data_IF_371366833754
#
_entry.id   IF_371366833754
#
_cell.length_a   1.000
_cell.length_b   1.000
_cell.length_c   1.000
_cell.angle_alpha   90.00
_cell.angle_beta   90.00
_cell.angle_gamma   90.00
#
_symmetry.space_group_name_H-M   'P 1'
#
loop_
_entity.id
_entity.type
_entity.pdbx_description
1 polymer ?
#
# COMPACT_ATOMS: atom_id res chain seq x y z
N UNK A 1 -21.43 7.44 -1.84
CA UNK A 1 -19.91 8.54 -3.07
C UNK A 1 -20.18 7.50 -3.84
N UNK A 2 -20.36 7.59 -4.79
CA UNK A 2 -20.14 6.96 -6.60
C UNK A 2 -19.04 6.73 -6.66
N UNK A 3 -17.73 5.99 -6.69
CA UNK A 3 -16.73 5.86 -7.27
C UNK A 3 -16.76 6.14 -8.48
N UNK A 4 -16.12 6.85 -9.35
CA UNK A 4 -15.71 7.45 -10.46
C UNK A 4 -14.52 7.44 -10.66
N UNK A 5 -13.68 6.09 -10.76
CA UNK A 5 -12.94 5.60 -11.88
C UNK A 5 -12.92 6.60 -13.24
N UNK A 6 -12.59 7.29 -13.60
CA UNK A 6 -12.42 8.55 -14.48
C UNK A 6 -10.90 8.60 -14.29
N UNK A 7 -9.93 8.41 -15.22
CA UNK A 7 -8.58 8.22 -15.33
C UNK A 7 -7.97 8.48 -14.00
N UNK A 8 -7.31 7.44 -13.48
CA UNK A 8 -6.35 7.99 -12.34
C UNK A 8 -5.21 8.32 -12.54
N UNK A 9 -4.49 9.12 -11.79
CA UNK A 9 -3.24 9.80 -12.09
C UNK A 9 -2.33 9.09 -10.77
N UNK A 10 -1.07 9.29 -10.89
CA UNK A 10 -0.05 9.45 -10.15
C UNK A 10 -0.29 10.02 -9.32
N UNK A 11 -0.35 10.47 -7.36
CA UNK A 11 0.18 11.20 -6.71
C UNK A 11 1.52 12.27 -6.98
N UNK A 12 1.58 13.35 -7.08
CA UNK A 12 2.61 14.15 -7.26
C UNK A 12 3.89 13.71 -6.48
N UNK A 13 3.66 13.19 -5.39
CA UNK A 13 4.98 12.85 -3.90
C UNK A 13 4.81 11.30 -4.14
N UNK A 14 4.03 10.64 -4.83
CA UNK A 14 4.08 9.42 -4.81
C UNK A 14 5.54 8.24 -4.43
N UNK A 15 6.36 8.76 -5.40
CA UNK A 15 7.48 8.25 -5.57
C UNK A 15 8.55 8.65 -4.39
N UNK A 16 8.44 9.91 -4.16
CA UNK A 16 9.60 10.36 -2.94
C UNK A 16 8.99 9.63 -1.99
N UNK A 17 7.31 9.63 -1.58
CA UNK A 17 7.21 9.27 -0.50
C UNK A 17 7.38 7.55 -0.40
N UNK A 18 7.72 7.15 -1.31
CA UNK A 18 7.96 5.83 -0.93
C UNK A 18 9.45 5.55 -0.29
N UNK A 19 10.46 6.51 0.06
CA UNK A 19 11.42 6.61 0.61
C UNK A 19 11.83 7.74 1.26
N UNK A 20 11.35 8.54 1.11
CA UNK A 20 11.22 9.91 2.30
C UNK A 20 11.24 9.72 4.04
N UNK A 21 10.74 8.49 4.53
CA UNK A 21 9.72 7.82 5.51
C UNK A 21 10.41 6.68 5.64
N UNK A 22 11.96 6.11 4.93
CA UNK A 22 12.06 4.74 4.80
C UNK A 22 12.49 4.30 6.48
N UNK A 23 13.13 4.45 6.96
CA UNK A 23 13.42 3.83 8.22
C UNK A 23 11.96 3.75 9.44
N UNK A 24 11.50 5.17 9.08
CA UNK A 24 9.55 5.09 10.01
C UNK A 24 8.86 3.99 9.44
N UNK A 25 8.77 3.67 8.12
CA UNK A 25 7.91 2.99 7.34
C UNK A 25 8.90 1.17 7.63
N UNK A 26 9.88 1.05 7.56
CA UNK A 26 10.44 -0.33 7.64
C UNK A 26 9.70 -0.42 9.12
N UNK A 27 9.85 0.19 10.06
CA UNK A 27 9.66 -0.33 11.60
C UNK A 27 7.93 -0.22 11.35
N UNK A 28 7.38 0.75 11.01
CA UNK A 28 5.52 -0.03 10.99
C UNK A 28 5.28 -1.45 10.20
N UNK A 29 5.98 -1.62 9.38
CA UNK A 29 5.67 -3.15 8.33
C UNK A 29 6.45 -3.91 9.13
N UNK A 30 7.51 -3.89 9.39
CA UNK A 30 8.12 -4.83 10.48
C UNK A 30 7.23 -5.65 11.46
N UNK A 31 6.49 -4.46 12.09
CA UNK A 31 5.60 -5.00 13.27
C UNK A 31 4.11 -6.06 12.85
N UNK A 32 4.02 -6.54 11.29
CA UNK A 32 2.86 -7.17 11.01
C UNK A 32 4.01 -8.22 9.74
N UNK A 33 5.09 -7.89 9.06
CA UNK A 33 5.83 -8.78 8.63
C UNK A 33 6.41 -9.85 9.13
N UNK A 34 6.25 -11.13 8.53
CA UNK A 34 6.22 -12.39 9.40
C UNK A 34 4.99 -13.01 10.36
N UNK A 35 3.80 -12.30 10.34
CA UNK A 35 2.56 -12.37 11.32
C UNK A 35 1.67 -12.79 9.52
N UNK A 36 1.15 -14.50 10.07
CA UNK A 36 0.57 -15.40 9.47
C UNK A 36 1.19 -15.36 7.92
N UNK A 37 2.72 -15.42 8.08
CA UNK A 37 3.36 -16.24 6.74
C UNK A 37 3.57 -15.07 6.14
N UNK A 38 3.01 -13.89 5.99
CA UNK A 38 3.13 -12.80 5.61
C UNK A 38 4.51 -12.46 5.28
N UNK A 39 5.09 -12.31 4.19
CA UNK A 39 6.60 -11.92 3.54
C UNK A 39 6.51 -10.40 3.25
N UNK A 40 5.50 -9.95 2.91
CA UNK A 40 5.04 -8.72 1.92
C UNK A 40 3.69 -7.38 2.01
N UNK A 41 4.01 -6.78 2.52
CA UNK A 41 2.55 -6.20 2.77
C UNK A 41 2.92 -4.58 1.72
N UNK A 42 1.97 -4.12 1.00
CA UNK A 42 1.41 -3.13 0.31
C UNK A 42 0.20 -2.74 0.78
N UNK A 43 0.44 -0.89 0.52
CA UNK A 43 -0.83 -0.35 0.61
C UNK A 43 -1.32 0.66 -0.38
N UNK A 44 -2.44 0.56 -1.28
CA UNK A 44 -2.36 1.65 -2.37
C UNK A 44 -3.49 2.33 -2.10
N UNK A 45 -3.30 3.66 -1.86
CA UNK A 45 -4.60 4.94 -1.43
C UNK A 45 -4.89 5.48 -2.57
N UNK A 46 -6.28 5.60 -2.91
CA UNK A 46 -6.82 6.69 -3.99
C UNK A 46 -7.85 7.69 -3.39
N UNK A 47 -7.07 8.78 -3.42
CA UNK A 47 -7.76 9.76 -3.19
C UNK A 47 -9.20 10.50 -3.50
N UNK A 48 -9.64 11.40 -3.28
CA UNK A 48 -11.13 11.92 -3.89
C UNK A 48 -10.54 12.75 -5.10
N UNK A 49 -9.63 12.84 -5.54
CA UNK A 49 -9.03 13.26 -6.92
C UNK A 49 -8.44 12.69 -7.99
N UNK A 50 -8.93 11.03 -7.52
CA UNK A 50 -8.33 9.40 -8.42
C UNK A 50 -6.84 10.50 -8.36
N UNK A 51 -6.13 10.54 -7.08
CA UNK A 51 -4.39 10.37 -7.28
C UNK A 51 -4.00 8.87 -6.73
N UNK A 52 -3.22 8.45 -6.73
CA UNK A 52 -2.79 7.32 -6.49
C UNK A 52 -1.54 7.41 -5.50
N UNK A 53 -1.52 6.37 -4.44
CA UNK A 53 -0.21 6.47 -3.34
C UNK A 53 -0.09 5.06 -3.56
N UNK A 54 1.32 4.80 -2.88
CA UNK A 54 1.91 3.56 -2.84
C UNK A 54 2.82 3.57 -1.42
N UNK A 55 2.44 2.66 -0.55
CA UNK A 55 3.34 2.38 0.80
C UNK A 55 3.83 1.36 0.63
N UNK A 56 4.80 0.55 0.82
CA UNK A 56 5.19 -1.10 1.07
C UNK A 56 6.08 -1.45 2.05
N UNK A 57 6.26 -2.51 2.52
CA UNK A 57 7.37 -3.18 3.11
C UNK A 57 8.50 -3.40 2.49
N UNK A 58 8.36 -3.21 1.24
CA UNK A 58 9.52 -3.66 0.19
C UNK A 58 9.10 -2.46 -0.93
N UNK A 59 10.02 -1.53 -0.43
CA UNK A 59 9.52 0.03 -1.90
C UNK A 59 10.07 0.28 -2.72
N UNK A 60 11.38 -0.92 -3.08
CA UNK A 60 11.78 -1.37 -4.52
C UNK A 60 10.66 -2.29 -5.46
N UNK A 61 9.93 -2.41 -4.58
CA UNK A 61 8.55 -3.57 -5.62
C UNK A 61 7.94 -1.96 -6.25
N UNK A 62 7.59 -1.28 -5.68
CA UNK A 62 6.32 -0.07 -5.98
C UNK A 62 7.37 0.74 -6.83
N UNK A 63 8.68 0.93 -6.46
CA UNK A 63 9.66 1.71 -7.27
C UNK A 63 9.39 0.78 -8.46
N UNK A 64 9.81 0.08 -8.68
CA UNK A 64 9.79 -0.83 -9.76
C UNK A 64 8.81 -0.36 -11.12
N UNK A 65 7.76 -0.67 -10.27
CA UNK A 65 6.30 -1.14 -10.98
C UNK A 65 5.66 0.97 -11.15
N UNK A 66 6.25 1.71 -10.60
CA UNK A 66 6.26 3.07 -11.47
C UNK A 66 7.36 3.75 -12.10
N UNK A 67 8.60 3.47 -12.11
CA UNK A 67 9.61 3.67 -12.89
C UNK A 67 9.39 3.02 -14.51
N UNK A 68 8.69 2.12 -14.16
CA UNK A 68 8.16 1.08 -15.82
C UNK A 68 6.59 1.32 -16.36
N UNK A 69 6.36 2.50 -15.09
CA UNK A 69 4.92 3.12 -15.84
C UNK A 69 4.03 1.60 -15.88
N UNK A 70 3.76 0.78 -14.82
CA UNK A 70 3.45 -0.39 -14.93
C UNK A 70 2.05 0.38 -14.24
N UNK A 71 2.11 0.77 -13.01
CA UNK A 71 0.66 1.20 -11.96
C UNK A 71 -0.43 1.01 -12.13
N UNK A 72 -0.52 1.94 -13.54
CA UNK A 72 -1.93 1.97 -13.97
C UNK A 72 -2.72 0.67 -15.01
N UNK A 73 -1.81 -0.39 -14.77
CA UNK A 73 -2.19 -1.64 -15.45
C UNK A 73 -3.01 -2.41 -13.88
N UNK A 74 -2.59 -1.99 -12.87
CA UNK A 74 -3.19 -3.10 -11.85
C UNK A 74 -4.50 -3.21 -11.89
N UNK A 75 -5.24 -4.40 -11.59
CA UNK A 75 -6.32 -4.61 -11.79
C UNK A 75 -6.99 -4.37 -10.27
N UNK A 76 -5.90 -4.46 -9.53
CA UNK A 76 -6.56 -4.23 -8.32
C UNK A 76 -6.55 -2.40 -8.45
N UNK A 77 -6.25 -1.52 -8.93
CA UNK A 77 -6.96 -0.04 -8.85
C UNK A 77 -8.32 0.23 -9.97
N UNK A 78 -8.47 -1.56 -10.69
CA UNK A 78 -9.84 -1.55 -11.55
C UNK A 78 -11.42 -1.20 -10.48
N UNK A 79 -12.32 -0.50 -11.08
CA UNK A 79 -13.82 0.03 -10.72
C UNK A 79 -14.38 -1.25 -10.12
N UNK A 80 -13.92 -2.57 -10.95
CA UNK A 80 -14.30 -4.10 -10.61
C UNK A 80 -14.28 -5.02 -9.49
N UNK A 81 -12.65 -4.19 -9.14
CA UNK A 81 -12.09 -4.75 -7.89
C UNK A 81 -12.96 -4.57 -6.96
N UNK A 82 -12.84 -2.80 -6.94
CA UNK A 82 -13.47 -2.38 -5.30
C UNK A 82 -14.88 -2.15 -5.35
N UNK A 83 -15.93 -2.53 -6.64
CA UNK A 83 -17.10 -3.20 -6.17
C UNK A 83 -17.42 -4.03 -5.72
N UNK A 84 -16.70 -5.09 -6.13
CA UNK A 84 -16.66 -6.85 -5.62
C UNK A 84 -16.47 -6.53 -4.09
N UNK A 85 -15.33 -5.76 -3.66
CA UNK A 85 -15.22 -5.82 -2.39
C UNK A 85 -14.71 -6.71 -1.52
N UNK A 86 -14.21 -7.98 -1.96
CA UNK A 86 -13.75 -9.02 -1.60
C UNK A 86 -12.26 -8.97 -1.91
N UNK A 87 -11.47 -10.29 -0.79
CA UNK A 87 -10.36 -10.47 -1.11
C UNK A 87 -10.47 -11.33 -2.84
N UNK A 88 -8.98 -10.86 -3.30
CA UNK A 88 -8.87 -11.97 -4.90
C UNK A 88 -7.45 -12.07 -4.53
N UNK A 89 -7.28 -13.44 -5.06
CA UNK A 89 -5.79 -14.01 -5.35
C UNK A 89 -5.06 -13.48 -6.17
N UNK A 90 -4.35 -13.39 -6.45
CA UNK A 90 -3.32 -12.47 -7.68
C UNK A 90 -3.80 -13.45 -9.00
N UNK A 91 -3.05 -14.88 -8.89
CA UNK A 91 -3.62 -15.38 -9.68
C UNK A 91 -5.36 -15.47 -10.12
N UNK A 92 -5.89 -15.26 -9.50
CA UNK A 92 -7.36 -14.96 -10.29
C UNK A 92 -7.37 -13.61 -10.78
N UNK A 93 -6.59 -12.72 -10.31
CA UNK A 93 -6.95 -11.36 -10.60
C UNK A 93 -5.98 -10.63 -11.85
N UNK A 94 -4.74 -11.60 -11.96
CA UNK A 94 -4.02 -10.77 -13.48
C UNK A 94 -4.24 -11.52 -14.03
N UNK A 95 -4.00 -11.79 -15.51
CA UNK A 95 -4.15 -12.42 -16.70
C UNK A 95 -2.77 -12.56 -17.40
N UNK A 96 -2.69 -14.06 -17.33
CA UNK A 96 -1.11 -14.20 -17.89
C UNK A 96 -0.46 -13.53 -19.13
N UNK A 97 -1.31 -13.22 -19.99
CA UNK A 97 -1.54 -12.70 -21.17
C UNK A 97 -1.11 -11.65 -21.25
N UNK A 98 -2.11 -10.45 -20.28
CA UNK A 98 -2.26 -9.07 -20.74
C UNK A 98 -1.60 -8.42 -19.17
N UNK A 99 -1.00 -8.71 -18.21
CA UNK A 99 -0.52 -8.64 -16.73
C UNK A 99 1.12 -9.01 -16.55
N UNK A 100 1.80 -9.51 -17.50
CA UNK A 100 2.67 -10.70 -17.74
C UNK A 100 3.82 -9.98 -16.78
N UNK A 101 3.95 -8.52 -17.56
CA UNK A 101 5.54 -7.49 -17.11
C UNK A 101 5.10 -7.11 -15.40
N UNK A 102 3.73 -6.67 -14.87
CA UNK A 102 3.34 -5.95 -14.03
C UNK A 102 3.15 -7.69 -12.89
N UNK A 103 2.89 -8.65 -13.12
CA UNK A 103 3.49 -9.59 -12.52
C UNK A 103 4.51 -9.91 -11.99
N UNK A 104 5.44 -9.98 -13.52
CA UNK A 104 7.09 -10.12 -12.91
C UNK A 104 7.16 -9.30 -11.70
N UNK A 105 7.08 -8.04 -11.93
CA UNK A 105 8.22 -6.86 -10.62
C UNK A 105 7.25 -7.48 -9.14
N UNK A 106 5.66 -7.60 -9.48
CA UNK A 106 4.99 -7.73 -8.25
C UNK A 106 4.72 -9.30 -7.64
N UNK A 107 5.30 -10.22 -8.50
CA UNK A 107 5.15 -11.55 -7.70
C UNK A 107 6.32 -12.55 -8.16
N UNK A 108 6.68 -12.72 -9.19
CA UNK A 108 7.73 -13.31 -9.55
C UNK A 108 9.34 -13.06 -9.00
N UNK A 109 9.46 -11.70 -9.73
CA UNK A 109 11.04 -11.22 -9.14
C UNK A 109 11.40 -11.21 -7.71
N UNK A 110 10.15 -10.60 -7.01
CA UNK A 110 9.98 -10.80 -5.68
C UNK A 110 9.96 -12.40 -4.73
N UNK A 111 9.55 -13.55 -5.82
CA UNK A 111 9.72 -14.92 -5.84
C UNK A 111 8.71 -14.95 -4.55
N UNK A 112 7.61 -14.59 -4.68
CA UNK A 112 5.90 -14.91 -4.07
C UNK A 112 5.61 -15.85 -4.77
N UNK A 113 5.38 -16.94 -3.66
CA UNK A 113 4.41 -18.39 -4.18
C UNK A 113 3.01 -17.93 -3.99
N UNK A 114 2.71 -16.74 -3.09
CA UNK A 114 1.45 -16.63 -3.48
C UNK A 114 1.03 -15.02 -3.22
N UNK A 115 0.55 -14.52 -3.71
CA UNK A 115 0.26 -13.29 -3.57
C UNK A 115 -1.31 -13.05 -3.47
N UNK A 116 -2.57 -12.16 -2.86
CA UNK A 116 -3.31 -11.22 -2.78
C UNK A 116 -3.98 -10.31 -1.74
N UNK A 117 -5.13 -9.06 -2.63
CA UNK A 117 -5.42 -8.20 -2.36
C UNK A 117 -6.85 -7.87 -2.09
N UNK A 118 -6.97 -7.14 -1.60
CA UNK A 118 -7.95 -7.30 -0.62
C UNK A 118 -8.70 -5.36 -0.59
N UNK A 119 -10.19 -5.13 -1.09
CA UNK A 119 -10.21 -3.86 -1.11
C UNK A 119 -11.20 -3.11 -0.14
N UNK A 120 -10.96 -2.10 0.90
CA UNK A 120 -11.17 -1.08 1.99
C UNK A 120 -11.32 0.40 1.87
N UNK A 121 -12.14 1.00 2.64
CA UNK A 121 -11.78 1.86 2.56
C UNK A 121 -11.20 2.75 3.82
N UNK A 122 -10.84 3.77 3.77
CA UNK A 122 -9.74 4.61 4.90
C UNK A 122 -10.18 6.19 4.66
N UNK A 123 -10.89 6.93 5.80
CA UNK A 123 -11.45 8.18 5.81
C UNK A 123 -12.15 8.28 3.82
N UNK A 124 -11.35 9.25 3.87
CA UNK A 124 -11.68 10.11 2.32
C UNK A 124 -10.88 9.16 1.01
N UNK A 125 -10.19 7.63 1.33
CA UNK A 125 -9.29 7.05 0.70
C UNK A 125 -10.22 6.42 0.42
N UNK A 126 -9.97 5.90 -0.98
CA UNK A 126 -10.22 4.26 -1.77
C UNK A 126 -8.65 3.69 -1.14
N UNK A 127 -8.83 1.92 -0.58
CA UNK A 127 -7.57 1.68 -0.09
C UNK A 127 -7.25 0.10 -0.15
N UNK A 128 -6.36 -0.32 -0.96
CA UNK A 128 -6.05 -1.59 -1.14
C UNK A 128 -4.74 -2.31 -0.48
N UNK A 129 -5.30 -3.08 0.26
CA UNK A 129 -4.20 -4.01 1.29
C UNK A 129 -3.77 -5.07 0.08
N UNK A 130 -2.38 -5.20 -0.10
CA UNK A 130 -2.14 -5.80 -1.27
C UNK A 130 -1.11 -6.74 -0.12
N UNK A 131 -0.80 -8.29 -0.16
CA UNK A 131 0.22 -8.98 0.89
C UNK A 131 0.61 -10.43 -0.47
N UNK A 132 2.30 -10.78 -0.01
CA UNK A 132 2.70 -11.53 -0.70
C UNK A 132 3.21 -12.28 0.41
N UNK A 133 3.66 -13.76 0.26
CA UNK A 133 4.06 -15.22 0.49
C UNK A 133 4.96 -15.33 -0.41
N UNK A 134 6.40 -15.75 0.90
CA UNK A 134 7.52 -16.81 0.01
C UNK A 134 7.31 -17.78 -0.05
N UNK A 135 6.35 -19.08 1.30
CA UNK A 135 6.10 -19.91 1.72
C UNK A 135 4.27 -20.61 2.15
N UNK A 136 3.61 -20.23 0.80
CA UNK A 136 2.70 -20.66 0.79
C UNK A 136 1.97 -22.55 1.31
N UNK A 137 1.40 -22.98 1.94
CA UNK A 137 1.20 -24.38 2.46
C UNK A 137 -0.13 -24.40 1.31
N UNK A 138 -0.75 -25.64 1.01
CA UNK A 138 -1.97 -26.10 0.65
C UNK A 138 -3.05 -25.69 1.95
N UNK A 139 -2.44 -25.60 3.36
CA UNK A 139 -3.95 -24.77 3.81
C UNK A 139 -3.65 -23.46 3.62
N UNK A 140 -2.48 -22.87 3.33
CA UNK A 140 -2.79 -21.18 3.60
C UNK A 140 -4.07 -20.76 3.01
N UNK A 141 -4.59 -21.10 1.91
CA UNK A 141 -5.36 -20.31 1.09
C UNK A 141 -7.01 -20.11 2.21
N UNK A 142 -7.16 -21.48 2.69
CA UNK A 142 -8.23 -21.45 3.89
C UNK A 142 -8.25 -20.59 5.10
N UNK A 143 -6.46 -20.72 5.60
CA UNK A 143 -6.16 -19.85 6.51
C UNK A 143 -6.16 -17.99 5.90
N UNK A 144 -5.82 -17.82 4.58
CA UNK A 144 -6.40 -16.43 4.79
C UNK A 144 -7.56 -16.20 4.70
N UNK A 145 -8.66 -17.42 4.29
CA UNK A 145 -10.13 -16.86 4.21
C UNK A 145 -10.24 -16.54 5.32
N UNK A 146 -10.28 -17.68 6.48
CA UNK A 146 -10.83 -16.96 8.06
C UNK A 146 -9.98 -16.37 8.61
N UNK A 147 -8.74 -15.78 8.21
CA UNK A 147 -8.34 -14.53 8.82
C UNK A 147 -8.16 -13.24 8.03
N UNK A 148 -9.04 -13.01 6.98
CA UNK A 148 -9.25 -11.65 6.71
C UNK A 148 -9.28 -10.88 7.22
N UNK A 149 -10.15 -10.67 8.90
CA UNK A 149 -10.32 -9.60 9.59
C UNK A 149 -9.32 -9.20 10.40
N UNK A 150 -8.51 -9.99 10.74
CA UNK A 150 -7.16 -10.26 11.07
C UNK A 150 -6.06 -9.50 10.39
N UNK A 151 -6.02 -10.07 8.87
CA UNK A 151 -5.66 -9.25 7.52
C UNK A 151 -5.81 -7.73 7.23
N UNK A 152 -7.16 -7.71 7.48
CA UNK A 152 -7.69 -5.65 7.37
C UNK A 152 -7.12 -5.16 8.75
N UNK A 153 -7.06 -6.24 9.57
CA UNK A 153 -6.08 -4.52 11.00
C UNK A 153 -4.68 -4.48 11.32
N UNK A 154 -4.28 -5.79 10.39
CA UNK A 154 -2.51 -5.55 10.00
C UNK A 154 -2.81 -4.16 9.49
N UNK A 155 -3.04 -4.72 8.21
CA UNK A 155 -3.09 -3.20 7.46
C UNK A 155 -3.85 -1.93 7.96
N UNK A 156 -4.76 -1.80 8.15
CA UNK A 156 -5.33 -0.76 9.19
C UNK A 156 -4.19 0.00 10.06
N UNK A 157 -3.48 -1.02 10.76
CA UNK A 157 -2.61 -0.76 11.65
C UNK A 157 -1.50 0.28 10.82
N UNK A 158 -0.95 -0.33 9.78
CA UNK A 158 -0.32 0.26 9.03
C UNK A 158 -0.09 1.96 8.86
N UNK A 159 -1.76 1.56 8.22
CA UNK A 159 -1.65 2.89 7.61
C UNK A 159 -1.97 4.51 8.23
N UNK A 160 -2.76 3.72 9.55
CA UNK A 160 -2.67 4.61 10.48
C UNK A 160 -1.88 5.26 11.11
N UNK A 161 -0.49 3.96 11.50
CA UNK A 161 0.94 4.69 12.06
C UNK A 161 1.55 5.53 11.01
N UNK A 162 1.39 5.24 9.24
CA UNK A 162 1.98 6.01 8.02
C UNK A 162 1.11 7.33 8.10
N UNK A 163 -0.44 7.77 8.47
CA UNK A 163 -1.20 8.83 8.71
C UNK A 163 -0.55 9.91 10.07
N UNK A 164 -0.30 9.18 10.41
CA UNK A 164 0.69 10.30 11.46
C UNK A 164 2.06 10.61 11.15
N UNK A 165 2.77 10.07 10.20
CA UNK A 165 3.95 10.85 9.91
C UNK A 165 3.13 11.56 8.13
N UNK A 166 2.74 10.77 7.56
CA UNK A 166 2.59 11.35 6.18
C UNK A 166 1.54 13.03 6.39
N UNK A 167 1.81 13.99 6.31
CA UNK A 167 0.50 15.23 6.87
C UNK A 167 -0.92 14.94 6.01
N UNK A 168 -0.31 14.50 4.55
CA UNK A 168 -1.84 15.05 3.85
C UNK A 168 -2.74 13.72 3.89
N UNK A 169 -2.22 12.70 4.36
CA UNK A 169 -2.77 11.09 4.86
C UNK A 169 -3.21 11.99 6.58
N UNK A 170 -2.74 12.46 7.18
CA UNK A 170 -3.58 12.72 8.41
C UNK A 170 -4.61 14.04 8.18
N UNK A 171 -5.62 13.64 9.03
CA UNK A 171 -6.62 14.68 9.54
C UNK A 171 -6.01 15.81 10.10
N UNK A 172 -4.79 15.66 10.78
CA UNK A 172 -4.64 17.20 11.73
C UNK A 172 -4.31 17.98 10.56
N UNK A 173 -4.39 19.57 10.90
CA UNK A 173 -3.79 20.33 10.28
C UNK A 173 -3.12 20.60 10.89
N UNK A 174 -1.85 20.00 10.18
CA UNK A 174 -0.42 20.16 10.30
C UNK A 174 0.13 21.79 10.25
N UNK A 175 -0.36 22.94 11.29
CA UNK A 175 -0.01 23.85 11.17
C UNK A 175 1.98 23.88 10.92
N UNK A 176 2.08 24.33 9.70
CA UNK A 176 3.70 24.31 9.04
C UNK A 176 4.15 25.77 10.22
N UNK A 177 4.18 25.78 11.52
CA UNK A 177 4.91 26.51 12.19
C UNK A 177 6.21 25.82 12.34
N UNK A 178 7.59 26.36 11.26
CA UNK A 178 8.31 26.15 11.53
C UNK A 178 9.15 26.21 13.08
N UNK A 179 9.82 25.26 13.91
CA UNK A 179 10.21 25.76 15.09
C UNK A 179 11.19 27.12 15.09
N UNK A 180 10.47 28.44 15.92
CA UNK A 180 11.61 29.17 15.97
C UNK A 180 12.12 28.46 16.79
N UNK A 181 13.64 28.74 16.80
CA UNK A 181 15.06 28.86 17.33
C UNK A 181 14.80 30.14 17.54
N UNK A 182 14.77 30.91 19.12
CA UNK A 182 15.35 31.77 19.87
C UNK A 182 16.54 31.92 20.75
N UNK A 183 17.46 32.75 19.51
CA UNK A 183 18.78 32.58 20.38
C UNK A 183 19.13 33.29 21.37
N UNK A 184 19.62 32.55 22.57
CA UNK A 184 19.36 33.46 23.95
C UNK A 184 21.25 33.21 24.01
N UNK A 185 21.10 34.46 24.01
CA UNK A 185 23.10 34.87 24.55
C UNK A 185 23.12 35.19 26.08
N UNK A 186 23.48 34.35 26.55
CA UNK A 186 23.84 34.52 28.05
C UNK A 186 25.48 35.76 28.10
N UNK A 187 25.75 36.75 28.43
CA UNK A 187 26.39 37.31 28.91
C UNK A 187 26.63 37.36 29.98
N UNK A 188 27.29 36.65 30.51
CA UNK A 188 27.91 36.45 31.86
C UNK A 188 29.77 36.53 31.61
#
# INVERSE_FOLDING_TARGET
MTLCFTTLKLHPFAEEDLFAYYRAFRSIFRDVVGLLEIDYIGLTLINTHNQVLFFSSYPSIEYNILEQDLWHQDPCLSEAFHVQGKLQFWHNLYQPMDDTILLYYKKEKPAFSLGFSMPDKYRNYTLVYSYGLKHATASTKYDIDNNQQILKNMGRYCVNAISELVPYLSNKIHSLKKPSLTLVINNK
#
